data_IF_881894787461
#
_entry.id   IF_881894787461
#
_cell.length_a   1.000
_cell.length_b   1.000
_cell.length_c   1.000
_cell.angle_alpha   90.00
_cell.angle_beta   90.00
_cell.angle_gamma   90.00
#
_symmetry.space_group_name_H-M   'P 1'
#
loop_
_entity.id
_entity.type
_entity.pdbx_description
1 polymer ?
#
# COMPACT_ATOMS: atom_id res chain seq x y z
N UNK A 1 -23.39 -0.16 -40.51
CA UNK A 1 -22.47 1.17 -40.42
C UNK A 1 -22.99 1.90 -39.89
N UNK A 2 -23.23 1.98 -38.49
CA UNK A 2 -23.71 3.34 -37.71
C UNK A 2 -23.04 3.29 -36.12
N UNK A 3 -22.90 4.26 -35.78
CA UNK A 3 -22.33 3.75 -34.47
C UNK A 3 -23.21 2.96 -33.21
N UNK A 4 -24.48 3.00 -33.54
CA UNK A 4 -25.25 2.68 -32.38
C UNK A 4 -25.35 0.84 -32.93
N UNK A 5 -25.13 0.44 -33.71
CA UNK A 5 -24.37 -0.81 -34.43
C UNK A 5 -22.73 -1.47 -33.91
N UNK A 6 -22.43 -0.56 -33.84
CA UNK A 6 -20.87 -0.84 -33.43
C UNK A 6 -20.83 -0.84 -31.77
N UNK A 7 -21.45 0.26 -31.19
CA UNK A 7 -21.75 0.07 -29.85
C UNK A 7 -22.41 -1.06 -29.15
N UNK A 8 -23.79 -1.72 -30.05
CA UNK A 8 -24.13 -2.75 -29.40
C UNK A 8 -22.72 -4.00 -29.79
N UNK A 9 -22.32 -3.99 -30.78
CA UNK A 9 -21.72 -5.31 -30.70
C UNK A 9 -20.33 -5.00 -29.56
N UNK A 10 -19.93 -4.17 -29.17
CA UNK A 10 -19.22 -3.73 -28.37
C UNK A 10 -19.55 -4.06 -26.81
N UNK A 11 -20.93 -3.97 -27.32
CA UNK A 11 -21.59 -4.45 -25.73
C UNK A 11 -21.56 -6.05 -25.62
N UNK A 12 -21.95 -6.59 -26.80
CA UNK A 12 -22.02 -7.95 -27.09
C UNK A 12 -21.03 -8.68 -26.43
N UNK A 13 -19.85 -8.01 -27.25
CA UNK A 13 -18.38 -8.55 -26.78
C UNK A 13 -17.99 -8.84 -25.24
N UNK A 14 -18.58 -7.72 -24.51
CA UNK A 14 -18.38 -7.32 -22.91
C UNK A 14 -19.09 -7.95 -22.42
N UNK A 15 -20.40 -9.34 -23.07
CA UNK A 15 -21.04 -10.07 -22.21
C UNK A 15 -19.98 -10.89 -20.90
N UNK A 16 -19.42 -11.47 -21.93
CA UNK A 16 -18.52 -12.44 -21.42
C UNK A 16 -17.64 -12.63 -20.69
N UNK A 17 -17.38 -11.12 -20.48
CA UNK A 17 -15.76 -10.48 -19.92
C UNK A 17 -15.91 -10.35 -18.04
N UNK A 18 -15.04 -11.34 -17.53
CA UNK A 18 -15.35 -10.92 -16.06
C UNK A 18 -14.34 -9.88 -15.82
N UNK A 19 -13.35 -9.18 -16.61
CA UNK A 19 -12.20 -8.24 -16.04
C UNK A 19 -12.48 -7.49 -17.38
N UNK A 20 -12.49 -6.19 -16.79
CA UNK A 20 -12.17 -5.49 -17.90
C UNK A 20 -11.27 -4.14 -18.10
N UNK A 21 -10.25 -4.01 -18.37
CA UNK A 21 -9.17 -2.92 -18.31
C UNK A 21 -8.71 -2.43 -19.18
N UNK A 22 -7.79 -1.11 -19.21
CA UNK A 22 -7.28 -0.33 -20.19
C UNK A 22 -6.50 0.51 -19.79
N UNK A 23 -5.68 0.68 -20.26
CA UNK A 23 -4.66 2.62 -20.29
C UNK A 23 -5.13 3.66 -20.22
N UNK A 24 -5.34 4.14 -18.73
CA UNK A 24 -5.93 5.18 -18.28
C UNK A 24 -7.92 5.07 -18.49
N UNK A 25 -8.02 3.75 -18.28
CA UNK A 25 -9.57 3.47 -18.98
C UNK A 25 -10.72 4.10 -17.80
N UNK A 26 -10.07 4.10 -16.45
CA UNK A 26 -10.81 4.85 -15.28
C UNK A 26 -11.01 6.05 -15.50
N UNK A 27 -10.08 6.86 -16.49
CA UNK A 27 -10.70 8.55 -16.38
C UNK A 27 -10.81 9.14 -17.76
N UNK A 28 -11.27 8.43 -19.00
CA UNK A 28 -11.49 8.04 -20.07
C UNK A 28 -12.24 7.13 -20.69
N UNK A 29 -12.00 6.40 -21.22
CA UNK A 29 -12.54 4.89 -21.96
C UNK A 29 -14.07 4.47 -21.09
N UNK A 30 -14.05 4.52 -19.95
CA UNK A 30 -15.29 3.77 -18.79
C UNK A 30 -16.12 4.93 -19.25
N UNK A 31 -16.36 6.38 -18.40
CA UNK A 31 -17.01 7.24 -18.72
C UNK A 31 -17.40 7.66 -19.95
N UNK A 32 -16.35 7.51 -20.97
CA UNK A 32 -16.82 8.09 -22.52
C UNK A 32 -17.91 6.83 -23.34
N UNK A 33 -17.53 5.69 -22.95
CA UNK A 33 -18.55 4.67 -23.30
C UNK A 33 -19.86 4.64 -22.76
N UNK A 34 -20.11 4.95 -21.51
CA UNK A 34 -20.95 4.67 -20.28
C UNK A 34 -22.09 5.81 -21.17
N UNK A 35 -21.19 6.97 -21.54
CA UNK A 35 -22.03 8.70 -21.81
C UNK A 35 -22.77 8.34 -23.75
N UNK A 36 -21.95 7.69 -24.03
CA UNK A 36 -21.94 7.64 -25.42
C UNK A 36 -23.07 6.64 -25.71
N UNK A 37 -23.25 5.41 -24.72
CA UNK A 37 -24.45 4.07 -25.07
C UNK A 37 -25.38 5.12 -24.47
N UNK A 38 -25.72 5.82 -23.60
CA UNK A 38 -26.88 6.41 -23.14
C UNK A 38 -27.18 7.13 -24.33
N UNK A 39 -26.37 8.38 -25.02
CA UNK A 39 -27.03 9.03 -25.76
C UNK A 39 -27.41 8.57 -27.08
N UNK A 40 -26.78 7.56 -27.88
CA UNK A 40 -26.92 6.62 -28.91
C UNK A 40 -27.84 5.56 -28.99
N UNK A 41 -27.57 4.36 -27.63
CA UNK A 41 -28.80 3.66 -27.69
C UNK A 41 -29.53 4.02 -26.45
N UNK A 42 -29.77 3.63 -25.34
CA UNK A 42 -30.17 4.54 -24.12
C UNK A 42 -29.41 4.08 -22.98
N UNK A 43 -30.18 4.70 -21.89
CA UNK A 43 -29.47 4.43 -20.39
C UNK A 43 -29.83 3.45 -20.29
N UNK A 44 -31.02 2.44 -20.53
CA UNK A 44 -31.18 0.71 -20.37
C UNK A 44 -30.35 0.19 -20.76
N UNK A 45 -29.63 0.22 -21.55
CA UNK A 45 -28.17 -0.13 -22.50
C UNK A 45 -27.29 -0.20 -21.53
N UNK A 46 -26.76 0.53 -21.14
CA UNK A 46 -25.36 0.51 -20.08
C UNK A 46 -25.68 -0.16 -19.08
N UNK A 47 -26.90 -0.97 -18.58
CA UNK A 47 -27.13 -2.25 -18.12
C UNK A 47 -26.12 -3.17 -18.05
N UNK A 48 -25.83 -3.34 -19.87
CA UNK A 48 -24.93 -4.02 -20.35
C UNK A 48 -23.73 -4.17 -19.61
N UNK A 49 -23.25 -2.86 -19.48
CA UNK A 49 -21.58 -2.72 -18.57
C UNK A 49 -21.92 -3.65 -17.51
N UNK A 50 -22.77 -3.75 -17.01
CA UNK A 50 -22.96 -4.74 -15.26
C UNK A 50 -23.41 -6.07 -15.62
N UNK A 51 -23.47 -6.84 -14.15
CA UNK A 51 -23.91 -7.99 -14.23
C UNK A 51 -25.57 -7.87 -13.56
N UNK A 52 -26.19 -8.86 -13.44
CA UNK A 52 -27.17 -8.37 -12.76
C UNK A 52 -28.59 -7.67 -12.93
N UNK A 53 -28.12 -7.44 -14.39
CA UNK A 53 -29.66 -6.26 -15.10
C UNK A 53 -28.89 -4.88 -14.43
N UNK A 54 -28.05 -4.29 -13.20
CA UNK A 54 -27.99 -3.30 -12.85
C UNK A 54 -27.10 -2.24 -13.32
N UNK A 55 -27.78 -0.88 -13.24
CA UNK A 55 -26.74 0.14 -13.42
C UNK A 55 -25.51 0.45 -13.40
N UNK A 56 -24.37 1.26 -14.11
CA UNK A 56 -23.28 1.83 -13.58
C UNK A 56 -23.56 2.62 -12.79
N UNK A 57 -22.89 2.63 -11.30
CA UNK A 57 -22.87 3.70 -10.72
C UNK A 57 -21.80 4.62 -10.92
N UNK A 58 -22.45 5.77 -10.59
CA UNK A 58 -21.74 6.88 -11.14
C UNK A 58 -20.49 7.20 -9.81
N UNK A 59 -19.67 7.62 -10.25
CA UNK A 59 -18.54 8.12 -8.59
C UNK A 59 -17.51 9.46 -9.10
N UNK A 60 -17.67 10.09 -8.34
CA UNK A 60 -16.49 11.31 -8.42
C UNK A 60 -14.94 10.86 -7.64
N UNK A 61 -14.17 11.07 -8.77
CA UNK A 61 -12.91 11.37 -7.87
C UNK A 61 -11.92 12.48 -7.88
N UNK A 62 -11.04 13.12 -7.63
CA UNK A 62 -10.42 13.57 -7.43
C UNK A 62 -8.90 13.51 -8.55
N UNK A 63 -8.69 14.26 -9.54
CA UNK A 63 -7.57 14.02 -10.18
C UNK A 63 -6.79 14.98 -10.46
N UNK A 64 -5.79 15.99 -10.49
CA UNK A 64 -4.86 16.55 -11.16
C UNK A 64 -5.32 17.70 -10.38
N UNK A 65 -6.14 17.95 -9.04
CA UNK A 65 -6.41 19.02 -8.39
C UNK A 65 -8.27 19.49 -9.36
N UNK A 66 -8.62 18.33 -9.92
CA UNK A 66 -9.84 18.53 -10.77
C UNK A 66 -10.81 17.32 -10.52
N UNK A 67 -12.04 17.53 -10.30
CA UNK A 67 -12.86 16.31 -9.88
C UNK A 67 -13.34 15.70 -11.39
N UNK A 68 -13.32 14.72 -11.30
CA UNK A 68 -13.57 13.77 -12.46
C UNK A 68 -14.45 12.92 -11.97
N UNK A 69 -15.52 11.90 -13.54
CA UNK A 69 -16.46 11.17 -13.21
C UNK A 69 -15.93 9.93 -13.68
N UNK A 70 -16.18 8.83 -13.25
CA UNK A 70 -16.11 7.93 -13.63
C UNK A 70 -17.54 6.80 -13.44
N UNK A 71 -17.43 5.54 -13.26
CA UNK A 71 -18.47 4.74 -13.05
C UNK A 71 -18.03 3.23 -12.92
N UNK A 72 -18.41 2.81 -11.59
CA UNK A 72 -18.19 1.54 -11.38
C UNK A 72 -19.60 0.62 -11.81
N UNK A 73 -18.86 -0.27 -12.63
CA UNK A 73 -19.49 -1.27 -13.37
C UNK A 73 -19.77 -2.63 -12.02
N UNK A 74 -21.25 -2.43 -11.90
CA UNK A 74 -21.56 -3.13 -10.78
C UNK A 74 -21.53 -4.75 -11.29
N UNK A 75 -20.76 -5.67 -10.46
CA UNK A 75 -20.35 -7.29 -11.13
C UNK A 75 -19.78 -7.79 -11.65
N UNK A 76 -19.30 -6.75 -12.44
CA UNK A 76 -17.63 -6.61 -13.08
C UNK A 76 -16.51 -6.19 -12.89
N UNK A 77 -15.34 -6.17 -12.80
CA UNK A 77 -14.16 -5.80 -11.91
C UNK A 77 -13.79 -4.99 -13.52
N UNK A 78 -13.49 -3.73 -13.02
CA UNK A 78 -12.71 -2.69 -14.08
C UNK A 78 -11.70 -2.54 -13.41
N UNK A 79 -10.15 -2.30 -13.45
CA UNK A 79 -8.80 -2.13 -13.45
C UNK A 79 -8.10 -1.52 -14.71
N UNK A 80 -8.34 0.02 -14.13
CA UNK A 80 -6.69 0.69 -15.19
C UNK A 80 -5.51 0.02 -14.58
N UNK A 81 -5.29 -0.65 -16.11
CA UNK A 81 -3.59 -0.92 -16.08
C UNK A 81 -2.61 0.39 -15.97
N UNK A 82 -2.68 1.44 -16.11
CA UNK A 82 -2.11 2.76 -15.64
C UNK A 82 -1.96 2.65 -14.41
N UNK A 83 -3.14 2.59 -13.29
CA UNK A 83 -2.43 2.66 -12.12
C UNK A 83 -2.06 1.16 -11.07
N UNK A 84 -2.40 0.53 -11.84
CA UNK A 84 -1.29 -1.06 -11.37
C UNK A 84 -0.18 -1.10 -11.75
N UNK A 85 0.17 -0.22 -13.03
CA UNK A 85 1.51 -0.18 -13.40
C UNK A 85 2.14 0.81 -12.30
N UNK A 86 1.52 2.08 -11.99
CA UNK A 86 2.15 2.56 -10.84
C UNK A 86 2.15 1.86 -9.32
N UNK A 87 1.40 1.66 -9.11
CA UNK A 87 1.80 1.09 -8.26
C UNK A 87 2.36 -0.32 -8.03
N UNK A 88 2.53 -1.10 -9.09
CA UNK A 88 3.69 -2.19 -8.97
C UNK A 88 5.28 -2.56 -9.29
N UNK A 89 5.44 -0.24 -9.80
CA UNK A 89 6.75 -0.32 -10.63
C UNK A 89 7.10 0.77 -9.31
N UNK A 90 8.77 0.66 -8.53
CA UNK A 90 8.74 1.43 -7.61
C UNK A 90 9.41 2.66 -8.10
N UNK A 91 9.82 2.52 -9.45
CA UNK A 91 10.61 3.60 -9.96
C UNK A 91 9.32 4.72 -10.89
N UNK A 92 9.78 5.89 -10.24
CA UNK A 92 8.76 7.03 -10.96
C UNK A 92 9.49 7.04 -12.51
N UNK A 93 8.51 7.14 -13.28
CA UNK A 93 8.52 7.59 -15.01
C UNK A 93 8.51 8.80 -15.42
N UNK A 94 9.60 9.21 -15.90
CA UNK A 94 8.68 11.25 -16.42
C UNK A 94 7.38 11.08 -17.13
N UNK A 95 7.36 9.80 -17.62
CA UNK A 95 5.26 10.05 -18.61
C UNK A 95 5.33 8.57 -18.01
N UNK A 96 3.80 8.72 -17.78
CA UNK A 96 2.83 7.14 -17.69
C UNK A 96 2.27 7.40 -19.04
N UNK A 97 2.47 8.24 -20.28
CA UNK A 97 1.70 7.92 -21.07
C UNK A 97 1.85 6.52 -21.46
N UNK A 98 0.74 5.81 -22.64
CA UNK A 98 0.87 4.48 -23.46
C UNK A 98 2.10 4.36 -24.14
N UNK A 99 2.40 5.57 -25.07
CA UNK A 99 3.72 5.32 -25.78
C UNK A 99 5.22 5.49 -24.83
N UNK A 100 5.05 6.12 -24.08
CA UNK A 100 6.56 6.30 -22.78
C UNK A 100 6.61 5.12 -22.35
N UNK A 101 5.98 4.56 -21.87
CA UNK A 101 5.67 2.66 -21.12
C UNK A 101 5.87 1.53 -21.65
N UNK A 102 5.48 1.77 -23.16
CA UNK A 102 5.54 0.86 -24.22
C UNK A 102 7.05 1.09 -24.67
N UNK A 103 7.61 1.95 -24.96
CA UNK A 103 8.88 2.43 -25.73
C UNK A 103 9.83 1.66 -24.02
N UNK A 104 9.50 2.16 -23.37
CA UNK A 104 10.08 1.93 -22.17
C UNK A 104 10.64 0.51 -21.49
N UNK A 105 9.25 -0.35 -21.50
CA UNK A 105 9.21 -1.67 -21.27
C UNK A 105 9.39 -2.73 -22.30
N UNK A 106 8.80 -2.51 -23.56
CA UNK A 106 9.03 -3.26 -24.89
C UNK A 106 9.91 -2.54 -25.75
N UNK A 107 9.56 -1.59 -25.99
CA UNK A 107 11.35 -0.87 -27.25
C UNK A 107 10.20 -0.49 -28.03
N UNK A 108 8.97 -0.97 -28.25
CA UNK A 108 7.97 -0.17 -28.77
C UNK A 108 7.23 0.82 -28.75
N UNK A 109 6.86 1.56 -29.59
CA UNK A 109 5.86 2.52 -29.75
C UNK A 109 4.86 2.78 -30.42
N UNK A 110 3.55 3.80 -30.15
CA UNK A 110 2.53 4.24 -30.94
C UNK A 110 2.76 4.52 -32.65
N UNK A 111 2.38 3.89 -33.27
CA UNK A 111 2.36 4.02 -34.84
C UNK A 111 2.51 5.76 -34.65
N UNK A 112 3.06 6.26 -35.23
CA UNK A 112 3.35 7.55 -35.30
C UNK A 112 2.62 7.77 -36.90
N UNK A 113 2.28 9.57 -36.44
CA UNK A 113 1.44 10.20 -37.46
C UNK A 113 1.36 11.40 -37.35
N UNK A 114 1.23 12.26 -38.62
CA UNK A 114 1.10 13.79 -38.68
C UNK A 114 -0.27 14.14 -38.52
N UNK A 115 -0.10 15.76 -37.77
CA UNK A 115 -1.76 16.48 -37.28
C UNK A 115 -2.40 15.54 -36.70
N UNK A 116 -4.10 15.72 -36.49
CA UNK A 116 -4.72 15.41 -35.16
C UNK A 116 -5.16 13.71 -35.86
N UNK A 117 -5.99 13.27 -34.50
CA UNK A 117 -6.89 12.09 -35.03
C UNK A 117 -7.60 12.01 -36.22
N UNK A 118 -8.32 13.19 -35.66
CA UNK A 118 -9.63 13.85 -36.81
C UNK A 118 -8.96 14.06 -38.77
N UNK A 119 -7.62 14.31 -38.56
CA UNK A 119 -7.13 14.81 -40.04
C UNK A 119 -6.76 12.94 -40.44
N UNK A 120 -6.15 12.38 -39.45
CA UNK A 120 -6.08 10.68 -39.51
C UNK A 120 -6.77 9.71 -40.22
N UNK A 121 -8.01 9.97 -39.07
CA UNK A 121 -9.72 9.58 -40.11
C UNK A 121 -9.94 9.77 -41.12
N UNK A 122 -9.99 11.04 -41.48
CA UNK A 122 -10.08 11.39 -42.43
C UNK A 122 -9.55 11.32 -43.94
N UNK A 123 -8.07 11.33 -43.90
CA UNK A 123 -7.23 11.49 -44.49
C UNK A 123 -6.45 9.41 -44.95
N UNK A 124 -6.59 8.80 -44.25
CA UNK A 124 -6.01 7.50 -43.81
C UNK A 124 -6.68 6.54 -42.43
N UNK A 125 -7.81 6.15 -43.45
CA UNK A 125 -8.72 5.82 -42.31
C UNK A 125 -7.98 3.92 -42.08
N UNK A 126 -7.12 3.90 -42.66
CA UNK A 126 -6.48 2.16 -42.39
C UNK A 126 -5.27 2.16 -41.48
N UNK A 127 -4.68 3.83 -41.87
CA UNK A 127 -3.19 4.06 -40.48
C UNK A 127 -4.30 4.01 -39.59
N UNK A 128 -5.36 4.57 -39.57
CA UNK A 128 -6.14 5.05 -38.07
C UNK A 128 -6.87 3.85 -37.32
N UNK A 129 -6.86 3.01 -37.84
CA UNK A 129 -7.08 1.48 -37.79
C UNK A 129 -6.31 0.80 -37.00
N UNK A 130 -4.93 1.28 -38.09
CA UNK A 130 -3.56 0.05 -37.69
C UNK A 130 -3.09 1.01 -36.06
N UNK A 131 -2.70 2.14 -36.01
CA UNK A 131 -2.83 2.91 -34.51
C UNK A 131 -3.90 2.16 -33.24
N UNK A 132 -5.38 2.66 -33.82
CA UNK A 132 -5.76 1.86 -32.70
C UNK A 132 -5.46 0.19 -32.28
N UNK A 133 -5.51 -0.42 -33.46
CA UNK A 133 -4.71 -1.62 -32.86
C UNK A 133 -3.49 -2.30 -32.29
N UNK A 134 -2.57 -0.88 -32.42
CA UNK A 134 -1.15 -1.09 -32.06
C UNK A 134 -1.20 -0.51 -30.48
N UNK A 135 -2.47 0.23 -30.05
CA UNK A 135 -2.38 0.83 -28.69
C UNK A 135 -3.15 -0.04 -27.74
N UNK A 136 -3.74 -1.24 -28.52
CA UNK A 136 -4.48 -2.57 -27.53
C UNK A 136 -3.39 -3.58 -27.19
N UNK A 137 -2.95 -3.35 -29.11
CA UNK A 137 -1.70 -4.53 -28.65
C UNK A 137 -0.31 -4.26 -27.87
N UNK A 138 -0.15 -2.66 -27.48
CA UNK A 138 0.73 -2.88 -26.27
C UNK A 138 0.31 -2.72 -24.97
N UNK A 139 -1.04 -3.07 -24.68
CA UNK A 139 -1.27 -3.17 -23.45
C UNK A 139 -1.14 -4.57 -23.35
N UNK A 140 -1.73 -5.20 -24.44
CA UNK A 140 -1.63 -6.94 -23.96
C UNK A 140 0.06 -6.97 -23.99
N UNK A 141 0.75 -7.05 -24.69
CA UNK A 141 2.13 -7.62 -24.80
C UNK A 141 2.49 -6.72 -23.51
N UNK A 142 2.65 -5.38 -22.93
CA UNK A 142 2.68 -5.43 -21.53
C UNK A 142 1.94 -6.21 -20.61
N UNK A 143 0.88 -6.77 -20.54
CA UNK A 143 0.08 -7.17 -19.38
C UNK A 143 1.05 -8.96 -19.69
N UNK A 144 1.39 -9.27 -20.53
CA UNK A 144 2.10 -10.15 -21.14
C UNK A 144 3.27 -10.64 -20.08
N UNK A 145 3.94 -9.32 -20.07
CA UNK A 145 5.46 -9.49 -19.65
C UNK A 145 5.07 -9.46 -18.57
N UNK A 146 4.42 -8.04 -18.32
CA UNK A 146 4.66 -7.70 -16.05
C UNK A 146 3.63 -8.29 -15.36
N UNK A 147 2.52 -8.71 -15.71
CA UNK A 147 1.80 -9.91 -15.19
C UNK A 147 1.31 -8.99 -14.40
N UNK A 148 0.75 -8.25 -13.97
CA UNK A 148 0.87 -7.06 -12.82
C UNK A 148 -1.29 -7.45 -12.42
N UNK A 149 -2.40 -8.11 -13.84
CA UNK A 149 -3.52 -8.38 -13.68
C UNK A 149 -3.69 -9.60 -12.96
N UNK A 150 -2.40 -10.41 -13.18
CA UNK A 150 -2.08 -11.72 -12.40
C UNK A 150 -1.76 -11.59 -11.06
N UNK A 151 -0.31 -10.99 -10.88
CA UNK A 151 -0.16 -10.26 -9.33
C UNK A 151 -1.66 -9.81 -8.74
N UNK A 152 -2.35 -8.64 -8.99
CA UNK A 152 -3.20 -7.82 -8.49
C UNK A 152 -4.87 -9.60 -8.02
N UNK A 153 -4.79 -10.37 -9.04
CA UNK A 153 -5.62 -11.44 -8.53
C UNK A 153 -4.76 -12.37 -7.52
N UNK A 154 -3.62 -12.66 -7.47
CA UNK A 154 -2.80 -13.53 -6.41
C UNK A 154 -3.00 -12.83 -5.26
N UNK A 155 -2.94 -11.20 -4.97
CA UNK A 155 -3.41 -10.82 -3.85
C UNK A 155 -4.54 -10.67 -3.07
N UNK A 156 -5.73 -10.76 -3.97
CA UNK A 156 -6.75 -10.52 -3.98
C UNK A 156 -6.87 -11.85 -2.93
N UNK A 157 -6.95 -13.13 -3.99
CA UNK A 157 -6.55 -14.31 -3.11
C UNK A 157 -5.92 -14.58 -1.81
N UNK A 158 -4.77 -14.45 -1.78
CA UNK A 158 -4.01 -14.42 -0.52
C UNK A 158 -4.67 -13.73 1.11
N UNK A 159 -5.45 -12.36 0.36
CA UNK A 159 -5.87 -11.58 1.39
C UNK A 159 -7.66 -11.65 1.47
N UNK A 160 -7.99 -12.73 0.80
CA UNK A 160 -9.54 -12.51 0.70
C UNK A 160 -10.46 -11.66 0.62
N UNK A 161 -9.80 -10.85 -0.31
CA UNK A 161 -10.37 -9.32 -0.98
C UNK A 161 -10.56 -9.48 -2.22
N UNK A 162 -11.48 -8.35 -2.84
CA UNK A 162 -11.58 -7.95 -4.22
C UNK A 162 -10.85 -7.81 -4.86
N UNK A 163 -10.85 -7.78 -6.10
CA UNK A 163 -9.99 -7.47 -7.16
C UNK A 163 -9.19 -5.94 -6.98
N UNK A 164 -10.34 -4.93 -7.26
CA UNK A 164 -10.30 -3.66 -6.83
C UNK A 164 -10.15 -3.37 -5.65
N UNK A 165 -10.35 -3.78 -4.69
CA UNK A 165 -9.51 -3.56 -3.14
C UNK A 165 -7.92 -3.26 -3.32
N UNK A 166 -7.63 -4.45 -3.66
CA UNK A 166 -6.05 -4.79 -3.38
C UNK A 166 -5.44 -3.35 -4.15
N UNK A 167 -6.20 -2.40 -4.74
CA UNK A 167 -5.36 -0.96 -5.25
C UNK A 167 -5.58 0.39 -3.77
N UNK A 168 -5.92 -0.35 -2.57
CA UNK A 168 -5.83 -0.22 -1.15
C UNK A 168 -4.96 -0.73 -0.13
N UNK A 169 -3.98 -0.48 0.35
CA UNK A 169 -2.85 -1.21 0.79
C UNK A 169 -3.76 -1.36 2.30
N UNK A 170 -4.18 -0.05 2.85
CA UNK A 170 -4.83 -0.39 3.84
C UNK A 170 -5.73 -1.69 4.63
N UNK A 171 -7.12 -1.65 3.33
CA UNK A 171 -7.91 -2.63 3.33
C UNK A 171 -7.36 -3.85 2.79
N UNK A 172 -6.43 -3.70 2.39
CA UNK A 172 -5.67 -5.01 2.09
C UNK A 172 -5.21 -5.85 3.83
N UNK A 173 -4.57 -4.97 4.40
CA UNK A 173 -3.58 -5.19 5.11
C UNK A 173 -4.46 -5.36 6.63
N UNK A 174 -5.85 -4.34 6.74
CA UNK A 174 -7.14 -4.89 7.74
C UNK A 174 -7.84 -6.40 7.16
N UNK A 175 -7.69 -6.55 6.30
CA UNK A 175 -8.56 -8.41 6.29
C UNK A 175 -7.37 -8.94 6.58
N UNK A 176 -6.33 -8.74 6.01
CA UNK A 176 -5.24 -9.99 6.19
C UNK A 176 -5.27 -10.35 8.24
N UNK A 177 -5.22 -9.14 8.72
CA UNK A 177 -4.81 -9.42 10.03
C UNK A 177 -6.22 -9.68 11.09
N UNK A 178 -7.49 -9.58 10.02
CA UNK A 178 -8.96 -9.97 10.22
C UNK A 178 -8.95 -11.53 10.03
N UNK A 179 -8.49 -11.80 8.95
CA UNK A 179 -8.10 -13.73 8.28
C UNK A 179 -7.10 -14.01 9.72
N UNK A 180 -5.78 -13.81 10.05
CA UNK A 180 -5.09 -14.11 10.80
C UNK A 180 -5.75 -14.38 11.96
N UNK A 181 -6.48 -13.22 12.67
CA UNK A 181 -7.35 -13.42 14.12
C UNK A 181 -8.19 -14.16 14.06
N UNK A 182 -9.24 -14.66 12.96
CA UNK A 182 -9.69 -15.67 12.96
C UNK A 182 -9.52 -16.99 12.65
N UNK A 183 -8.03 -17.43 12.33
CA UNK A 183 -7.88 -18.68 12.81
C UNK A 183 -7.19 -19.06 13.65
N UNK A 184 -7.21 -18.49 14.55
CA UNK A 184 -6.97 -18.16 16.07
C UNK A 184 -7.54 -18.24 16.61
N UNK A 185 -9.24 -18.04 16.05
CA UNK A 185 -10.70 -17.93 17.16
C UNK A 185 -10.39 -16.57 17.89
N UNK A 186 -9.74 -15.59 17.60
CA UNK A 186 -9.96 -13.76 18.00
C UNK A 186 -10.96 -13.20 16.76
N UNK A 187 -11.75 -12.13 17.79
CA UNK A 187 -12.26 -11.73 17.04
C UNK A 187 -11.67 -9.98 17.02
N UNK A 188 -11.42 -9.82 16.02
CA UNK A 188 -11.17 -8.22 16.02
C UNK A 188 -12.24 -6.88 16.43
N UNK A 189 -12.00 -5.91 16.87
CA UNK A 189 -13.01 -5.21 17.88
C UNK A 189 -13.36 -4.09 16.21
N UNK A 190 -14.49 -3.87 16.65
CA UNK A 190 -15.11 -2.72 15.10
C UNK A 190 -14.23 -1.23 15.51
N UNK A 191 -13.82 -0.87 14.41
CA UNK A 191 -13.42 0.32 14.13
C UNK A 191 -14.11 1.49 15.28
N UNK A 192 -13.23 1.99 15.57
CA UNK A 192 -12.99 3.44 16.89
C UNK A 192 -12.84 4.83 15.67
N UNK A 193 -13.77 5.24 15.66
CA UNK A 193 -13.79 6.46 15.20
C UNK A 193 -12.85 7.59 16.15
N UNK A 194 -12.16 8.04 15.60
CA UNK A 194 -11.15 8.72 16.03
C UNK A 194 -11.54 10.06 15.78
N UNK A 195 -11.80 11.17 16.99
CA UNK A 195 -12.25 12.59 17.14
C UNK A 195 -10.97 13.04 17.22
N UNK A 196 -10.14 13.80 16.15
CA UNK A 196 -8.99 14.45 16.47
C UNK A 196 -7.70 13.96 15.18
N UNK A 197 -7.38 15.01 14.71
CA UNK A 197 -6.37 15.20 13.78
C UNK A 197 -4.90 14.46 14.13
N UNK A 198 -4.66 13.47 14.76
CA UNK A 198 -3.02 13.26 15.63
C UNK A 198 -2.74 12.57 14.64
N UNK A 199 -2.05 13.01 13.69
CA UNK A 199 -0.83 12.53 12.58
C UNK A 199 0.15 12.52 13.26
N UNK A 200 0.52 10.75 13.16
CA UNK A 200 1.92 10.07 13.90
C UNK A 200 2.75 10.77 12.90
N UNK A 201 3.95 11.24 13.67
CA UNK A 201 4.77 11.89 13.16
C UNK A 201 5.98 10.60 12.57
N UNK A 202 6.27 11.33 11.13
CA UNK A 202 7.13 10.50 10.45
C UNK A 202 8.30 10.16 10.73
N UNK A 203 9.20 9.34 9.91
CA UNK A 203 10.74 9.18 10.01
C UNK A 203 11.32 10.14 10.11
N UNK A 204 12.33 10.18 11.05
CA UNK A 204 13.61 10.83 10.92
C UNK A 204 14.32 11.12 9.55
N UNK A 205 14.38 11.84 8.91
CA UNK A 205 15.40 11.45 7.58
C UNK A 205 16.28 12.78 7.78
N UNK A 206 17.84 12.12 8.06
CA UNK A 206 19.19 13.35 8.16
C UNK A 206 19.14 13.94 6.89
N UNK A 207 19.76 15.33 7.39
CA UNK A 207 20.42 15.87 6.52
C UNK A 207 21.21 15.45 5.73
N UNK A 208 21.19 15.60 3.94
CA UNK A 208 22.43 15.38 3.37
C UNK A 208 23.90 16.32 3.36
N UNK A 209 24.95 16.01 3.89
CA UNK A 209 26.01 16.29 4.14
C UNK A 209 26.27 17.46 2.27
N UNK A 210 26.76 18.21 1.86
CA UNK A 210 26.66 18.41 0.49
C UNK A 210 27.85 18.53 0.28
N UNK A 211 28.29 17.90 -0.95
CA UNK A 211 29.62 18.08 -0.77
C UNK A 211 30.17 16.29 -1.73
N UNK A 212 31.39 16.60 -2.70
CA UNK A 212 31.91 15.26 -2.74
C UNK A 212 32.27 14.45 -1.82
N UNK A 213 32.18 13.13 -1.42
CA UNK A 213 32.70 12.11 -0.52
C UNK A 213 33.24 11.08 -1.05
N UNK A 214 34.40 10.57 -0.25
CA UNK A 214 35.01 9.23 -0.75
C UNK A 214 34.85 8.16 0.01
N UNK A 215 35.21 7.24 -0.32
CA UNK A 215 34.95 6.28 0.40
C UNK A 215 33.55 5.77 1.04
N UNK A 216 33.01 5.60 0.27
CA UNK A 216 30.93 5.73 0.65
C UNK A 216 31.18 4.18 1.49
N UNK A 217 30.90 3.82 2.08
CA UNK A 217 29.86 2.11 2.87
C UNK A 217 28.06 2.59 2.90
N UNK A 218 27.56 1.80 2.01
CA UNK A 218 25.80 2.01 2.54
C UNK A 218 25.20 0.40 2.75
N UNK A 219 24.94 0.62 4.47
CA UNK A 219 24.28 -0.60 5.31
C UNK A 219 22.83 -0.73 4.83
N UNK A 220 22.19 -1.69 4.41
CA UNK A 220 20.57 -1.33 4.46
C UNK A 220 20.03 -2.67 5.67
N UNK A 221 19.09 -1.83 6.26
CA UNK A 221 18.40 -3.03 7.05
C UNK A 221 17.59 -3.95 6.60
N UNK A 222 17.39 -5.49 6.61
CA UNK A 222 16.16 -5.82 5.54
C UNK A 222 15.51 -5.64 6.40
N UNK A 223 14.19 -5.43 5.99
CA UNK A 223 12.71 -5.47 6.60
C UNK A 223 12.78 -4.75 7.81
N UNK A 224 13.54 -3.47 7.65
CA UNK A 224 13.60 -2.89 9.14
C UNK A 224 12.20 -2.82 10.07
N UNK A 225 10.63 -2.12 9.48
CA UNK A 225 9.99 -2.12 10.34
C UNK A 225 9.42 -3.23 10.53
N UNK A 226 8.96 -4.31 10.22
CA UNK A 226 8.32 -5.89 10.40
C UNK A 226 9.55 -6.22 11.43
N UNK A 227 10.45 -6.35 11.18
CA UNK A 227 11.56 -6.78 12.21
C UNK A 227 11.76 -6.17 13.44
N UNK A 228 11.13 -4.63 13.60
CA UNK A 228 11.04 -4.25 14.90
C UNK A 228 9.54 -4.52 16.05
N UNK A 229 8.67 -4.86 14.42
CA UNK A 229 7.47 -4.92 15.23
C UNK A 229 7.78 -6.31 15.98
N UNK A 230 8.38 -7.43 15.43
CA UNK A 230 8.32 -8.61 15.64
C UNK A 230 9.23 -8.61 16.91
N UNK A 231 10.52 -8.00 17.04
CA UNK A 231 11.17 -8.15 18.15
C UNK A 231 10.67 -7.48 19.36
N UNK A 232 10.20 -6.55 19.46
CA UNK A 232 9.35 -6.01 19.98
C UNK A 232 7.80 -6.39 20.64
N UNK A 233 7.28 -7.36 20.07
CA UNK A 233 6.30 -8.16 20.05
C UNK A 233 4.88 -7.15 19.90
N UNK A 234 5.04 -6.26 18.91
CA UNK A 234 4.18 -4.84 19.32
C UNK A 234 2.83 -5.34 18.32
N UNK A 235 2.15 -5.06 19.42
CA UNK A 235 0.61 -5.69 18.75
C UNK A 235 -0.48 -4.61 20.04
N UNK A 236 -1.80 -4.08 19.97
CA UNK A 236 -2.33 -3.57 20.90
C UNK A 236 -2.95 -4.45 22.17
N UNK A 237 -2.83 -5.62 22.11
CA UNK A 237 -3.08 -6.71 22.58
C UNK A 237 -2.07 -7.14 23.69
N UNK A 238 -0.84 -6.86 23.25
CA UNK A 238 0.39 -7.16 23.92
C UNK A 238 0.88 -5.73 24.76
N UNK A 239 0.15 -4.39 24.80
CA UNK A 239 0.76 -3.63 25.16
C UNK A 239 0.14 -3.83 26.59
N UNK A 240 0.95 -3.15 27.59
CA UNK A 240 1.06 -3.43 29.07
C UNK A 240 0.93 -1.76 29.48
N UNK A 241 1.66 -1.07 29.14
CA UNK A 241 2.13 0.43 29.54
C UNK A 241 2.74 1.18 29.04
N UNK A 242 2.60 2.31 29.29
CA UNK A 242 3.31 2.87 28.77
C UNK A 242 4.14 4.45 30.00
N UNK A 243 5.21 4.67 29.49
CA UNK A 243 6.24 5.58 30.04
C UNK A 243 5.15 7.11 29.24
N UNK A 244 4.88 7.90 30.80
CA UNK A 244 4.45 9.11 30.33
C UNK A 244 5.43 10.16 30.14
N UNK A 245 5.48 10.74 28.30
CA UNK A 245 6.69 11.52 27.91
C UNK A 245 6.81 12.57 28.18
N UNK A 246 6.48 13.16 29.35
CA UNK A 246 6.65 14.51 29.65
C UNK A 246 8.10 15.16 29.89
N UNK A 247 9.15 14.40 30.34
CA UNK A 247 10.18 15.25 30.35
C UNK A 247 10.64 15.20 28.54
N UNK A 248 11.01 14.68 27.85
CA UNK A 248 10.50 14.32 26.40
C UNK A 248 9.88 15.66 25.95
N UNK A 249 8.85 15.83 26.02
CA UNK A 249 7.68 16.69 25.65
C UNK A 249 7.97 18.40 25.79
N UNK A 250 8.33 18.44 27.52
CA UNK A 250 8.73 19.73 27.72
C UNK A 250 10.50 20.00 26.81
N UNK A 251 11.10 19.17 27.01
CA UNK A 251 12.38 18.90 26.18
C UNK A 251 12.19 19.52 24.49
N UNK A 252 11.24 18.78 23.81
CA UNK A 252 11.11 19.39 22.38
C UNK A 252 9.96 20.25 22.58
N UNK A 253 9.14 20.96 23.01
CA UNK A 253 8.82 21.97 23.07
C UNK A 253 9.64 23.11 23.38
N UNK A 254 10.32 23.01 23.67
CA UNK A 254 11.51 23.62 24.40
C UNK A 254 12.42 24.29 23.01
N UNK A 255 12.91 23.10 22.43
CA UNK A 255 14.04 23.28 21.29
C UNK A 255 13.03 23.31 20.21
N UNK A 256 11.56 23.31 19.88
CA UNK A 256 10.63 24.01 18.70
C UNK A 256 10.71 25.58 18.93
N UNK A 257 10.09 25.87 20.07
CA UNK A 257 9.93 27.01 20.89
C UNK A 257 10.63 28.20 20.72
N UNK A 258 11.64 27.66 21.11
CA UNK A 258 13.30 28.89 21.96
C UNK A 258 14.38 28.58 20.74
N UNK A 259 14.46 27.81 20.43
CA UNK A 259 15.60 27.29 19.15
C UNK A 259 15.03 27.40 17.89
N UNK A 260 13.86 27.53 18.06
CA UNK A 260 12.96 27.70 16.57
C UNK A 260 13.41 26.48 15.85
N UNK A 261 13.91 25.31 15.92
CA UNK A 261 13.56 23.83 15.21
C UNK A 261 12.68 23.28 14.83
N UNK A 262 12.71 22.58 13.53
CA UNK A 262 11.35 21.87 13.07
C UNK A 262 11.66 20.27 14.30
N UNK A 263 10.17 19.79 14.14
CA UNK A 263 10.03 19.06 14.60
C UNK A 263 11.44 17.55 14.80
N UNK A 264 11.64 17.14 13.45
CA UNK A 264 12.17 16.55 12.68
C UNK A 264 13.73 17.14 13.39
N UNK A 265 14.19 18.10 13.73
CA UNK A 265 15.24 18.51 13.62
C UNK A 265 15.97 18.43 15.76
N UNK A 266 14.57 18.92 16.26
CA UNK A 266 14.29 18.72 17.56
C UNK A 266 14.86 17.36 18.29
N UNK A 267 14.72 16.21 17.84
CA UNK A 267 14.81 14.56 17.77
C UNK A 267 16.18 14.29 17.60
N UNK A 268 17.03 15.49 16.85
CA UNK A 268 18.65 15.22 16.25
C UNK A 268 19.61 14.76 17.65
N UNK A 269 19.73 14.17 17.31
CA UNK A 269 20.76 12.67 18.42
C UNK A 269 20.30 12.27 19.23
N UNK A 270 18.35 12.05 19.46
CA UNK A 270 17.89 11.23 19.85
C UNK A 270 18.05 9.88 19.76
N UNK A 271 17.93 8.85 20.92
CA UNK A 271 18.12 6.73 20.36
C UNK A 271 16.51 7.05 21.23
N UNK A 272 16.00 8.12 21.74
CA UNK A 272 14.28 7.18 22.53
C UNK A 272 14.28 8.78 22.97
N UNK A 273 13.23 8.22 24.20
CA UNK A 273 12.32 9.45 24.65
C UNK A 273 13.54 9.55 26.03
N UNK A 274 13.51 10.36 27.05
CA UNK A 274 14.67 10.92 28.10
C UNK A 274 14.13 9.65 29.17
N UNK A 275 12.43 9.84 28.86
CA UNK A 275 12.17 8.66 30.20
C UNK A 275 13.07 7.22 29.55
N UNK A 276 12.76 6.96 28.78
CA UNK A 276 13.56 5.49 28.55
C UNK A 276 14.91 5.60 28.61
N UNK A 277 15.96 6.82 28.19
CA UNK A 277 17.09 6.93 28.58
C UNK A 277 17.40 7.05 30.27
N UNK A 278 16.58 7.31 30.91
CA UNK A 278 16.49 7.22 32.42
C UNK A 278 16.31 5.80 32.88
N UNK A 279 15.27 5.60 32.42
CA UNK A 279 15.28 3.99 32.69
C UNK A 279 16.42 3.14 32.39
N UNK A 280 17.03 3.20 31.21
CA UNK A 280 18.40 2.18 30.78
C UNK A 280 18.84 2.96 31.65
N UNK A 281 19.48 3.93 32.33
CA UNK A 281 20.50 4.64 32.88
C UNK A 281 20.74 4.29 34.85
N UNK A 282 19.06 3.43 35.05
CA UNK A 282 19.16 3.17 36.30
C UNK A 282 18.51 4.44 37.12
N UNK A 283 17.97 5.34 36.75
CA UNK A 283 18.41 6.46 37.58
C UNK A 283 17.27 6.42 38.37
N UNK A 284 17.75 6.77 39.92
CA UNK A 284 16.89 6.29 40.95
C UNK A 284 16.28 7.62 41.66
N UNK A 285 16.98 9.07 41.07
CA UNK A 285 16.81 10.16 41.38
C UNK A 285 15.46 10.85 40.33
N UNK A 286 15.31 9.99 39.26
CA UNK A 286 14.24 10.39 38.34
C UNK A 286 13.00 9.45 38.71
N UNK A 287 11.78 10.35 39.00
CA UNK A 287 10.42 9.96 39.02
C UNK A 287 9.86 9.98 37.64
N UNK A 288 8.99 8.44 37.15
CA UNK A 288 8.54 8.67 35.97
C UNK A 288 6.77 8.04 36.50
N UNK A 289 5.90 8.98 35.72
CA UNK A 289 4.58 8.38 35.48
C UNK A 289 4.09 6.67 34.44
N UNK A 290 4.05 6.17 34.83
CA UNK A 290 3.72 4.47 34.06
C UNK A 290 2.18 4.44 34.06
N UNK A 291 1.57 4.68 32.88
CA UNK A 291 0.15 5.02 32.32
C UNK A 291 0.37 3.12 31.96
N UNK A 292 -0.37 2.28 32.88
CA UNK A 292 -1.01 0.58 32.78
C UNK A 292 -2.26 0.65 31.81
N UNK A 293 -1.91 -0.15 30.98
CA UNK A 293 -3.67 -0.63 30.28
C UNK A 293 -4.43 -1.84 31.36
N UNK A 294 -5.44 -1.32 30.97
CA UNK A 294 -6.37 -0.81 30.51
C UNK A 294 -6.76 0.64 30.82
N UNK A 295 -6.03 0.38 32.27
CA UNK A 295 -6.50 1.50 32.91
C UNK A 295 -5.47 1.68 34.06
N UNK A 296 -5.85 2.38 34.98
CA UNK A 296 -4.28 3.21 36.10
C UNK A 296 -2.86 3.69 35.55
N UNK A 297 -2.66 4.28 37.48
CA UNK A 297 -0.96 5.39 36.72
C UNK A 297 0.14 5.05 37.80
N UNK A 298 1.08 4.25 38.25
CA UNK A 298 1.95 4.61 38.97
C UNK A 298 3.33 5.64 38.92
N UNK A 299 3.28 5.84 39.69
CA UNK A 299 4.95 6.97 39.83
C UNK A 299 5.80 5.95 40.60
N UNK A 300 6.81 5.84 39.50
CA UNK A 300 7.96 4.86 39.93
C UNK A 300 9.38 5.72 39.74
N UNK A 301 10.46 5.31 40.56
CA UNK A 301 11.51 5.94 39.96
C UNK A 301 11.81 4.87 38.56
N UNK A 302 13.06 5.30 38.02
CA UNK A 302 13.22 4.93 36.42
C UNK A 302 13.90 4.00 37.05
N UNK A 303 14.90 3.68 37.94
CA UNK A 303 15.60 2.17 38.46
C UNK A 303 14.39 1.30 38.99
N UNK A 304 13.02 1.67 39.58
CA UNK A 304 11.90 0.61 39.92
C UNK A 304 11.29 0.59 38.36
N UNK A 305 11.16 0.72 38.00
CA UNK A 305 10.84 0.66 36.25
C UNK A 305 11.45 -0.39 35.72
N UNK A 306 12.99 -0.34 35.52
CA UNK A 306 13.71 -1.24 34.99
C UNK A 306 14.20 -2.46 35.82
N UNK A 307 13.76 -2.72 37.21
CA UNK A 307 13.65 -4.40 37.91
C UNK A 307 12.22 -4.51 37.53
N UNK A 308 11.38 -4.15 37.34
CA UNK A 308 10.12 -3.86 36.98
C UNK A 308 10.21 -4.64 35.88
N UNK A 309 10.97 -4.03 34.86
CA UNK A 309 10.59 -4.72 33.68
C UNK A 309 11.52 -5.96 32.77
N UNK A 310 12.36 -5.64 33.56
CA UNK A 310 13.81 -6.49 33.59
C UNK A 310 14.00 -7.49 34.47
N UNK A 311 14.36 -7.38 35.87
CA UNK A 311 14.91 -8.38 36.81
C UNK A 311 13.79 -8.93 37.67
N UNK A 312 12.42 -8.42 37.52
CA UNK A 312 11.31 -9.11 38.56
C UNK A 312 10.43 -10.85 37.30
N UNK A 313 11.48 -11.02 36.65
CA UNK A 313 10.68 -12.03 36.06
C UNK A 313 9.43 -12.59 35.12
N UNK A 314 9.19 -11.10 34.89
CA UNK A 314 8.25 -10.71 33.72
C UNK A 314 8.84 -11.08 32.68
N UNK A 315 8.05 -11.51 31.48
CA UNK A 315 8.35 -11.52 30.31
C UNK A 315 7.96 -10.33 29.50
N UNK A 316 8.39 -9.24 29.36
CA UNK A 316 8.24 -7.59 29.09
C UNK A 316 9.51 -7.01 28.21
N UNK A 317 9.14 -6.37 27.39
CA UNK A 317 10.19 -5.65 26.36
C UNK A 317 9.92 -3.91 27.10
N UNK A 318 10.53 -3.18 26.88
CA UNK A 318 10.95 -1.42 26.90
C UNK A 318 10.50 -1.21 25.47
N UNK A 319 10.15 -0.70 24.80
CA UNK A 319 10.47 0.10 23.47
C UNK A 319 11.33 1.41 24.02
N UNK A 320 11.73 2.53 22.94
CA UNK A 320 12.85 3.26 23.35
C UNK A 320 11.58 4.34 23.22
N UNK A 321 10.36 4.63 22.71
CA UNK A 321 9.28 5.66 23.10
C UNK A 321 8.81 5.66 24.60
N UNK A 322 9.18 4.39 24.58
CA UNK A 322 8.39 4.27 26.27
C UNK A 322 7.34 3.29 26.56
N UNK A 323 7.20 2.59 25.71
CA UNK A 323 6.11 1.53 25.40
C UNK A 323 6.03 0.09 26.11
N UNK A 324 5.45 -0.57 26.75
CA UNK A 324 5.72 -1.70 27.69
C UNK A 324 5.04 -2.82 26.85
N UNK A 325 5.12 -3.95 25.87
CA UNK A 325 4.74 -5.03 26.02
C UNK A 325 5.22 -6.05 26.88
N UNK A 326 4.36 -7.16 26.47
CA UNK A 326 4.10 -8.51 27.12
C UNK A 326 4.69 -9.30 25.64
N UNK A 327 5.69 -10.16 26.59
CA UNK A 327 6.69 -11.53 25.86
C UNK A 327 6.31 -12.74 25.98
N UNK A 328 5.24 -13.10 26.94
CA UNK A 328 4.69 -14.33 27.04
C UNK A 328 3.66 -14.76 26.29
N UNK A 329 3.21 -14.10 25.17
CA UNK A 329 2.92 -14.23 24.19
C UNK A 329 2.59 -13.49 22.82
N UNK A 330 2.67 -14.30 21.71
CA UNK A 330 3.41 -13.63 20.72
C UNK A 330 2.08 -12.93 19.72
N UNK A 331 1.46 -12.06 19.75
CA UNK A 331 0.88 -10.90 18.90
C UNK A 331 0.43 -11.33 17.80
N UNK A 332 -0.77 -11.00 17.67
CA UNK A 332 -1.52 -11.20 16.07
C UNK A 332 -0.94 -10.52 14.89
N UNK A 333 -0.03 -9.11 14.88
CA UNK A 333 0.39 -8.48 13.96
C UNK A 333 2.25 -9.10 13.85
N UNK A 334 2.43 -9.67 15.09
CA UNK A 334 4.36 -10.23 15.20
C UNK A 334 3.70 -11.51 14.26
N UNK A 335 2.87 -12.07 14.34
CA UNK A 335 2.44 -13.80 14.54
C UNK A 335 2.53 -13.46 12.93
N UNK A 336 1.47 -12.27 12.79
CA UNK A 336 1.31 -12.38 10.91
C UNK A 336 2.43 -12.10 10.34
N UNK A 337 3.25 -11.20 10.19
CA UNK A 337 4.46 -11.28 9.64
C UNK A 337 6.12 -11.96 10.04
N UNK A 338 5.95 -12.79 11.12
CA UNK A 338 6.52 -13.81 11.38
C UNK A 338 5.87 -15.57 10.09
N UNK A 339 4.67 -15.52 9.60
CA UNK A 339 4.16 -16.33 8.71
C UNK A 339 4.54 -15.84 7.24
N UNK A 340 4.04 -14.70 7.13
CA UNK A 340 4.78 -13.79 5.72
C UNK A 340 5.95 -14.41 5.69
N UNK A 341 6.95 -13.79 6.21
CA UNK A 341 8.63 -13.48 6.23
C UNK A 341 8.84 -15.39 5.94
N UNK A 342 8.26 -16.05 6.61
CA UNK A 342 8.29 -17.64 6.23
C UNK A 342 8.07 -18.12 5.10
N UNK A 343 6.99 -18.21 4.89
CA UNK A 343 6.17 -18.00 3.59
C UNK A 343 7.25 -17.76 2.45
N UNK A 344 7.38 -16.01 2.47
CA UNK A 344 8.11 -15.59 1.48
C UNK A 344 9.96 -16.56 1.21
N UNK A 345 9.98 -16.88 2.44
CA UNK A 345 11.43 -17.69 2.46
C UNK A 345 11.82 -18.82 1.41
N UNK A 346 10.39 -19.31 1.99
CA UNK A 346 9.82 -21.26 1.38
C UNK A 346 9.94 -21.09 -0.14
N UNK A 347 8.98 -19.75 -0.88
CA UNK A 347 9.06 -19.44 -1.96
C UNK A 347 10.30 -19.12 -2.89
N UNK A 348 11.03 -18.79 -1.98
CA UNK A 348 12.50 -18.01 -2.83
C UNK A 348 13.19 -18.97 -3.03
N UNK A 349 12.98 -19.88 -1.90
CA UNK A 349 13.78 -21.39 -2.33
C UNK A 349 13.51 -22.31 -3.27
N UNK A 350 11.82 -22.63 -4.00
CA UNK A 350 11.00 -22.93 -4.57
C UNK A 350 11.86 -22.56 -5.52
N UNK A 351 11.43 -21.15 -5.75
CA UNK A 351 12.23 -20.06 -7.37
C UNK A 351 13.24 -20.96 -7.76
N UNK A 352 14.39 -20.91 -6.67
CA UNK A 352 15.69 -21.37 -6.72
C UNK A 352 15.87 -22.47 -7.59
N UNK A 353 14.73 -23.85 -7.19
CA UNK A 353 14.77 -25.22 -7.29
C UNK A 353 14.49 -25.12 -8.89
N UNK A 354 13.51 -24.91 -9.07
CA UNK A 354 12.58 -25.23 -10.35
C UNK A 354 13.59 -24.14 -11.61
N UNK A 355 13.19 -24.72 -12.90
CA UNK A 355 13.90 -24.71 -14.21
C UNK A 355 13.55 -24.11 -14.93
N UNK A 356 11.93 -24.39 -14.81
CA UNK A 356 11.36 -23.35 -16.27
C UNK A 356 11.13 -22.22 -16.15
N UNK A 357 11.18 -21.54 -17.16
CA UNK A 357 10.88 -20.06 -16.52
C UNK A 357 9.51 -19.63 -16.09
N UNK A 358 8.29 -20.48 -16.76
CA UNK A 358 6.84 -20.40 -16.25
C UNK A 358 6.83 -20.25 -14.70
N UNK A 359 7.83 -21.46 -14.27
CA UNK A 359 7.47 -21.96 -12.77
C UNK A 359 8.21 -20.81 -11.93
N UNK A 360 9.57 -20.09 -12.71
CA UNK A 360 10.41 -19.33 -11.56
C UNK A 360 9.19 -17.97 -11.67
N UNK A 361 8.62 -17.46 -12.63
CA UNK A 361 7.76 -16.31 -12.62
C UNK A 361 6.38 -16.89 -11.52
N UNK A 362 6.04 -17.93 -11.69
CA UNK A 362 4.76 -18.44 -10.58
C UNK A 362 5.07 -17.89 -9.34
N UNK A 363 6.54 -18.67 -8.81
CA UNK A 363 7.22 -18.64 -7.53
C UNK A 363 7.66 -17.13 -6.92
N UNK A 364 8.57 -16.62 -8.34
CA UNK A 364 8.18 -15.21 -8.21
C UNK A 364 7.08 -14.31 -7.90
N UNK A 365 6.22 -14.37 -8.39
CA UNK A 365 4.95 -13.56 -8.05
C UNK A 365 4.86 -13.26 -6.69
N UNK A 366 4.31 -15.03 -6.51
CA UNK A 366 3.87 -15.40 -5.24
C UNK A 366 4.92 -14.81 -4.20
N UNK A 367 6.07 -15.01 -3.86
CA UNK A 367 6.73 -14.14 -2.97
C UNK A 367 6.93 -12.73 -2.88
N UNK A 368 6.66 -11.83 -4.27
CA UNK A 368 6.73 -10.58 -4.46
C UNK A 368 5.56 -10.11 -3.70
N UNK A 369 3.94 -11.24 -3.53
CA UNK A 369 2.99 -10.63 -2.89
C UNK A 369 3.18 -10.46 -1.88
N UNK A 370 3.77 -11.69 -0.92
CA UNK A 370 4.54 -11.75 0.75
C UNK A 370 5.35 -10.35 1.05
N UNK A 371 6.46 -9.96 -0.11
CA UNK A 371 6.67 -8.50 -0.07
C UNK A 371 6.28 -6.98 0.21
N UNK A 372 5.20 -7.37 -0.75
CA UNK A 372 4.28 -6.18 -0.63
C UNK A 372 3.12 -6.44 0.63
N UNK A 373 2.85 -7.44 0.91
CA UNK A 373 2.22 -7.05 2.51
C UNK A 373 2.85 -6.81 3.57
N UNK A 374 4.25 -7.36 3.59
CA UNK A 374 5.37 -7.34 4.27
C UNK A 374 5.77 -5.74 4.77
N UNK A 375 5.44 -5.09 3.20
CA UNK A 375 5.94 -3.57 3.46
C UNK A 375 4.72 -2.24 3.62
N UNK A 376 3.39 -3.03 3.24
CA UNK A 376 2.55 -2.52 3.37
C UNK A 376 1.78 -2.27 4.65
N UNK A 377 2.04 -3.08 5.40
CA UNK A 377 1.02 -3.38 6.93
C UNK A 377 1.68 -2.33 7.79
N UNK A 378 3.00 -1.82 8.09
CA UNK A 378 3.77 -1.04 8.81
C UNK A 378 2.41 0.40 8.70
N UNK A 379 2.58 1.06 7.20
CA UNK A 379 1.79 2.20 6.64
C UNK A 379 0.87 2.01 6.67
N UNK A 380 -0.02 0.74 6.70
CA UNK A 380 -1.21 0.31 7.04
C UNK A 380 -2.00 0.43 8.44
N UNK A 381 -1.54 0.14 9.40
CA UNK A 381 -1.43 0.63 10.94
C UNK A 381 -0.98 1.76 11.22
N UNK A 382 -0.71 2.83 10.79
CA UNK A 382 -0.67 4.36 10.84
C UNK A 382 -1.85 5.18 10.17
N UNK A 383 -2.60 4.76 9.62
CA UNK A 383 -3.57 5.20 8.71
C UNK A 383 -5.22 4.74 9.33
#
# INVERSE_FOLDING_TARGET
DNEGEMLTVCLDLLEDADIISGWNSEGYDIPYMVTRVTRVLSKNDTRRFCLWNMLPKQRTFERFGAEQITYDLIGRVHVDYMQLYRKYTYEERHSYSLDAIGEYELGEQKIAYTGTLDSLYNNDFEKFIAYNRQDVALLDKLDKKLQFLDLANQLAHENTVLLPTTMGAVAVTEQAIINHAHKQNLIVPNRRRHEGNTAAAGAYVAHPKKGMHEWIGAIDINSLYPSAIRALNMGPETIIGQLRPTMTDEYIENKITNEKKSFADAWENMFGTLEYEAVMSRRDDVMLTLDWEPSGSDELSAKDVHDLVFASGQKWTLSANGTIFKYNQVGIIPDLLDTWYAERKVMQAKKKEVTTSEEKAFWDKRQLVKKINLNSLYGAILN
#
